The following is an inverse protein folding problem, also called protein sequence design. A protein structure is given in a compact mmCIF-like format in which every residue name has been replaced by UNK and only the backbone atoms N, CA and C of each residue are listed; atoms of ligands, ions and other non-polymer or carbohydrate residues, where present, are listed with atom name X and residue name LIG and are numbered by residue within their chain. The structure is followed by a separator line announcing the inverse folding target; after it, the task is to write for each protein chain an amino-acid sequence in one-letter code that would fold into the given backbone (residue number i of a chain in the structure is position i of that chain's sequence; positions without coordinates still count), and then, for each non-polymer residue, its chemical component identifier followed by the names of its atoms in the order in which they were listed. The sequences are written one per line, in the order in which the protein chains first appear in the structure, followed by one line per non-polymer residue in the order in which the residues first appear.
data_IF_088195969599
#
_entry.id   IF_088195969599
#
_cell.length_a   1.000
_cell.length_b   1.000
_cell.length_c   1.000
_cell.angle_alpha   90.00
_cell.angle_beta   90.00
_cell.angle_gamma   90.00
#
_symmetry.space_group_name_H-M   'P 1'
#
loop_
_entity.id
_entity.type
_entity.pdbx_description
1 polymer ?
#
# COMPACT_ATOMS: atom_id res chain seq x y z
N UNK A 1 -15.05 22.06 -15.75
CA UNK A 1 -15.86 21.33 -14.83
C UNK A 1 -15.09 21.66 -13.68
N UNK A 2 -16.17 22.04 -12.40
CA UNK A 2 -15.50 22.84 -11.24
C UNK A 2 -15.54 20.36 -10.12
N UNK A 3 -14.52 20.31 -10.46
CA UNK A 3 -13.87 19.73 -9.10
C UNK A 3 -14.08 19.62 -7.89
N UNK A 4 -14.63 19.15 -7.31
CA UNK A 4 -15.33 19.09 -5.93
C UNK A 4 -14.71 17.74 -4.57
N UNK A 5 -14.28 18.08 -3.60
CA UNK A 5 -13.85 17.22 -2.84
C UNK A 5 -15.43 15.96 -2.85
N UNK A 6 -15.06 14.58 -2.65
CA UNK A 6 -16.07 13.58 -2.19
C UNK A 6 -15.47 13.03 -0.94
N UNK A 7 -16.26 12.28 0.25
CA UNK A 7 -15.90 12.05 1.52
C UNK A 7 -16.25 10.15 0.78
N UNK A 8 -15.22 9.68 1.32
CA UNK A 8 -15.37 8.69 1.63
C UNK A 8 -15.05 7.75 3.10
N UNK A 9 -16.38 7.05 3.56
CA UNK A 9 -16.44 6.98 4.67
C UNK A 9 -16.18 5.21 4.64
N UNK A 10 -15.07 4.75 5.58
CA UNK A 10 -14.73 3.13 5.52
C UNK A 10 -14.76 2.93 6.82
N UNK A 11 -14.73 3.51 8.00
CA UNK A 11 -15.22 3.03 9.06
C UNK A 11 -15.80 3.75 10.60
N UNK A 12 -16.08 3.39 11.07
CA UNK A 12 -16.82 4.10 12.56
C UNK A 12 -16.42 3.94 14.19
N UNK A 13 -15.58 4.73 14.82
CA UNK A 13 -15.01 4.54 16.04
C UNK A 13 -15.36 4.60 17.00
N UNK A 14 -16.52 5.75 17.00
CA UNK A 14 -17.18 6.11 17.84
C UNK A 14 -18.13 6.62 17.30
N UNK A 15 -19.83 7.03 18.23
CA UNK A 15 -21.31 6.81 17.82
C UNK A 15 -21.54 7.33 18.68
N UNK A 16 -21.44 8.62 19.34
CA UNK A 16 -22.32 9.36 20.57
C UNK A 16 -21.34 9.15 21.50
N UNK A 17 -21.38 8.81 22.84
CA UNK A 17 -20.66 8.16 24.05
C UNK A 17 -20.32 6.69 24.09
N UNK A 18 -20.77 6.31 22.77
CA UNK A 18 -20.30 4.74 22.53
C UNK A 18 -19.10 4.57 21.71
N UNK A 19 -18.18 3.88 22.56
CA UNK A 19 -16.82 3.60 21.84
C UNK A 19 -16.93 2.52 20.88
N UNK A 20 -17.14 2.43 19.70
CA UNK A 20 -16.97 1.47 18.78
C UNK A 20 -15.59 0.92 17.69
N UNK A 21 -14.81 1.66 18.49
CA UNK A 21 -13.53 1.14 18.25
C UNK A 21 -13.03 -0.51 18.66
N UNK A 22 -13.37 -0.71 19.83
CA UNK A 22 -13.57 -2.10 20.67
C UNK A 22 -14.56 -3.38 19.80
N UNK A 23 -15.34 -2.84 18.89
CA UNK A 23 -16.58 -3.98 18.48
C UNK A 23 -15.47 -4.46 17.25
N UNK A 24 -16.33 -5.47 16.38
CA UNK A 24 -15.74 -6.12 15.51
C UNK A 24 -16.05 -5.00 14.05
N UNK A 25 -14.83 -5.14 13.04
CA UNK A 25 -15.02 -4.13 11.74
C UNK A 25 -16.45 -4.52 11.18
N UNK A 26 -16.68 -5.67 11.28
CA UNK A 26 -18.12 -6.10 10.66
C UNK A 26 -19.33 -5.58 11.18
N UNK A 27 -19.20 -5.13 12.40
CA UNK A 27 -20.32 -4.56 13.56
C UNK A 27 -20.34 -2.92 13.28
N UNK A 28 -19.22 -2.35 13.24
CA UNK A 28 -18.79 -0.63 12.63
C UNK A 28 -19.36 -0.60 11.59
N UNK A 29 -19.01 -1.56 10.66
CA UNK A 29 -19.40 -1.42 8.91
C UNK A 29 -20.71 -1.08 8.61
N UNK A 30 -21.23 -2.10 9.72
CA UNK A 30 -22.91 -2.08 9.73
C UNK A 30 -23.76 -0.99 10.17
N UNK A 31 -22.78 -0.24 11.56
CA UNK A 31 -23.47 0.80 12.17
C UNK A 31 -22.97 2.22 10.91
N UNK A 32 -22.15 2.08 10.17
CA UNK A 32 -21.55 3.08 9.47
C UNK A 32 -22.38 3.29 8.27
N UNK A 33 -22.88 2.12 7.36
CA UNK A 33 -23.97 1.64 6.87
C UNK A 33 -24.78 2.46 6.93
N UNK A 34 -25.17 2.49 8.34
CA UNK A 34 -27.16 2.61 8.59
C UNK A 34 -27.19 4.17 9.18
N UNK A 35 -26.11 4.83 9.31
CA UNK A 35 -25.63 6.08 9.72
C UNK A 35 -25.17 7.09 8.46
N UNK A 36 -24.37 6.74 7.33
CA UNK A 36 -23.92 7.38 6.61
C UNK A 36 -25.16 7.61 5.22
N UNK A 37 -25.58 8.77 5.19
CA UNK A 37 -26.80 9.09 3.67
C UNK A 37 -25.25 9.60 2.53
N UNK A 38 -25.61 8.90 1.70
CA UNK A 38 -24.69 8.89 0.54
C UNK A 38 -24.85 9.93 -0.66
N UNK A 39 -24.25 10.37 -1.26
CA UNK A 39 -24.48 12.08 -2.01
C UNK A 39 -24.00 11.36 -2.72
N UNK A 40 -24.25 11.50 -4.30
CA UNK A 40 -23.91 11.10 -5.60
C UNK A 40 -22.64 12.23 -5.79
N UNK A 41 -21.28 11.57 -6.05
CA UNK A 41 -20.29 12.98 -5.90
C UNK A 41 -19.73 13.25 -4.55
N UNK A 42 -20.63 13.15 -3.57
CA UNK A 42 -20.10 14.30 -2.13
C UNK A 42 -19.54 13.34 -1.15
N UNK A 43 -20.00 12.27 -1.01
CA UNK A 43 -20.33 11.51 0.28
C UNK A 43 -20.69 9.98 -0.23
N UNK A 44 -19.70 8.88 0.23
CA UNK A 44 -19.93 7.82 -0.07
C UNK A 44 -19.34 6.63 0.61
N UNK A 45 -19.97 5.88 0.70
CA UNK A 45 -19.36 4.48 1.80
C UNK A 45 -18.59 3.29 1.03
N UNK A 46 -17.03 3.95 0.97
CA UNK A 46 -15.84 3.09 0.60
C UNK A 46 -16.34 1.42 0.11
N UNK A 47 -16.19 0.50 -0.73
CA UNK A 47 -16.38 -0.09 -1.38
C UNK A 47 -16.33 -1.05 -0.68
N UNK A 48 -16.79 -2.66 -0.34
CA UNK A 48 -16.24 -3.65 0.39
C UNK A 48 -16.70 -4.88 0.11
N UNK A 49 -15.66 -5.86 -0.01
CA UNK A 49 -16.11 -7.25 -0.24
C UNK A 49 -15.64 -8.46 1.27
N UNK A 50 -16.43 -9.44 1.44
CA UNK A 50 -15.78 -10.42 2.16
C UNK A 50 -15.29 -11.28 1.23
N UNK A 51 -13.98 -11.99 1.94
CA UNK A 51 -13.51 -13.40 1.25
C UNK A 51 -12.96 -14.24 2.13
N UNK A 52 -13.71 -15.36 2.11
CA UNK A 52 -13.58 -16.39 3.50
C UNK A 52 -12.38 -17.19 3.12
N UNK A 53 -10.94 -16.37 3.85
CA UNK A 53 -9.74 -17.21 3.89
C UNK A 53 -9.83 -18.58 3.95
N UNK A 54 -11.02 -19.41 4.55
CA UNK A 54 -11.00 -20.78 5.17
C UNK A 54 -11.74 -21.56 3.98
N UNK A 55 -11.66 -21.21 2.88
CA UNK A 55 -12.47 -21.75 1.48
C UNK A 55 -10.96 -21.82 0.81
N UNK A 56 -10.91 -23.13 -0.03
CA UNK A 56 -9.73 -23.92 -0.59
C UNK A 56 -9.33 -22.46 -2.45
N UNK A 57 -10.47 -21.94 -2.47
CA UNK A 57 -10.37 -20.55 -3.16
C UNK A 57 -10.03 -19.32 -3.06
N UNK A 58 -10.01 -19.23 -1.94
CA UNK A 58 -9.57 -17.74 -1.02
C UNK A 58 -8.45 -16.96 -2.03
N UNK A 59 -7.53 -17.94 -2.39
CA UNK A 59 -6.17 -17.39 -2.98
C UNK A 59 -6.88 -16.73 -4.11
N UNK A 60 -7.68 -17.03 -5.00
CA UNK A 60 -8.13 -17.30 -6.50
C UNK A 60 -9.09 -16.06 -6.24
N UNK A 61 -9.75 -16.28 -5.21
CA UNK A 61 -10.83 -14.87 -5.37
C UNK A 61 -10.09 -13.65 -4.69
N UNK A 62 -9.32 -13.44 -4.08
CA UNK A 62 -8.39 -12.66 -4.30
C UNK A 62 -7.30 -11.93 -5.21
N UNK A 63 -7.30 -12.96 -5.91
CA UNK A 63 -6.72 -11.79 -7.01
C UNK A 63 -7.44 -11.54 -7.93
N UNK A 64 -8.78 -12.26 -8.22
CA UNK A 64 -9.36 -11.88 -8.90
C UNK A 64 -10.30 -10.61 -8.63
N UNK A 65 -9.98 -10.07 -7.32
CA UNK A 65 -10.50 -8.52 -6.80
C UNK A 65 -9.73 -8.09 -7.13
N UNK A 66 -7.92 -8.14 -6.99
CA UNK A 66 -6.99 -7.13 -6.96
C UNK A 66 -6.60 -6.78 -8.52
N UNK A 67 -7.13 -8.69 -9.12
CA UNK A 67 -7.02 -7.55 -11.01
C UNK A 67 -7.90 -6.63 -11.22
N UNK A 68 -9.40 -6.80 -10.42
CA UNK A 68 -10.09 -5.74 -10.95
C UNK A 68 -10.28 -4.59 -10.16
N UNK A 69 -9.45 -4.14 -9.22
CA UNK A 69 -9.00 -2.99 -8.01
C UNK A 69 -8.10 -2.85 -9.43
N UNK A 70 -6.70 -3.01 -9.75
CA UNK A 70 -5.77 -2.70 -11.05
C UNK A 70 -7.23 -2.08 -12.33
N UNK A 71 -7.84 -2.79 -12.77
CA UNK A 71 -8.85 -2.50 -14.02
C UNK A 71 -9.53 -1.31 -13.56
N UNK A 72 -9.66 -1.61 -12.68
CA UNK A 72 -10.66 -0.16 -11.95
C UNK A 72 -9.89 0.93 -12.01
N UNK A 73 -8.73 0.85 -12.02
CA UNK A 73 -7.14 1.96 -11.75
C UNK A 73 -7.17 2.51 -10.13
N UNK A 74 -7.77 1.58 -9.34
CA UNK A 74 -7.37 1.62 -8.13
C UNK A 74 -6.04 1.74 -7.38
N UNK A 75 -5.56 2.19 -6.36
CA UNK A 75 -4.28 2.10 -6.10
C UNK A 75 -3.73 0.85 -5.56
N UNK A 76 -4.80 0.12 -4.57
CA UNK A 76 -5.01 -1.27 -4.46
C UNK A 76 -5.98 -1.55 -3.60
N UNK A 77 -5.92 -3.05 -2.10
CA UNK A 77 -6.12 -3.42 -1.41
C UNK A 77 -6.30 -2.99 -0.26
N UNK A 78 -7.27 -2.91 1.21
CA UNK A 78 -6.36 -3.18 2.26
C UNK A 78 -7.22 -3.96 2.78
N UNK A 79 -6.67 -5.23 2.72
CA UNK A 79 -7.48 -6.43 4.07
C UNK A 79 -7.68 -5.84 5.40
N UNK A 80 -8.64 -6.32 6.06
CA UNK A 80 -8.94 -5.83 7.51
C UNK A 80 -9.89 -7.37 7.75
N UNK A 81 -9.37 -8.04 8.73
CA UNK A 81 -10.21 -8.95 9.52
C UNK A 81 -11.78 -8.53 9.87
N UNK A 82 -13.02 -9.13 9.82
CA UNK A 82 -14.39 -9.49 9.58
C UNK A 82 -14.44 -8.78 11.45
N UNK A 83 -13.80 -9.59 11.89
CA UNK A 83 -14.27 -10.09 13.65
C UNK A 83 -13.32 -8.73 14.25
N UNK A 84 -12.32 -8.15 13.41
CA UNK A 84 -11.14 -7.55 14.72
C UNK A 84 -11.27 -6.08 14.81
N UNK A 85 -11.20 -5.86 15.86
CA UNK A 85 -11.25 -4.15 16.52
C UNK A 85 -10.53 -3.43 15.90
N UNK A 86 -10.69 -2.15 15.75
CA UNK A 86 -9.82 -1.08 15.54
C UNK A 86 -8.60 -1.17 15.86
N UNK A 87 -8.24 -1.13 16.86
CA UNK A 87 -7.21 -0.87 17.92
C UNK A 87 -6.77 -2.50 18.37
N UNK A 88 -5.88 -2.91 18.60
CA UNK A 88 -5.45 -3.99 18.92
C UNK A 88 -4.12 -3.69 19.78
N UNK A 89 -4.01 -3.88 21.35
CA UNK A 89 -2.51 -3.84 21.61
C UNK A 89 -1.55 -4.59 21.05
N UNK A 90 -1.62 -5.48 20.45
CA UNK A 90 -0.74 -6.33 19.48
C UNK A 90 -0.46 -5.64 18.25
N UNK A 91 0.92 -5.17 17.87
CA UNK A 91 0.96 -4.89 16.70
C UNK A 91 0.45 -5.69 15.30
N UNK A 92 1.04 -6.75 15.35
CA UNK A 92 0.75 -8.10 15.09
C UNK A 92 -1.28 -8.02 14.11
N UNK A 93 -1.97 -7.42 14.19
CA UNK A 93 -3.38 -7.58 14.01
C UNK A 93 -3.31 -5.60 13.33
N UNK A 94 -2.86 -5.27 12.48
CA UNK A 94 -2.86 -4.54 11.36
C UNK A 94 -3.55 -4.56 10.17
N UNK A 95 -3.94 -4.07 9.59
CA UNK A 95 -4.65 -3.65 8.26
C UNK A 95 -3.56 -4.31 7.53
N UNK A 96 -3.58 -5.20 6.80
CA UNK A 96 -2.47 -5.59 5.46
C UNK A 96 -3.05 -4.26 4.26
N UNK A 97 -1.93 -3.60 3.69
CA UNK A 97 -1.87 -3.12 1.95
C UNK A 97 -1.60 -4.00 0.73
N UNK A 98 -2.08 -3.90 0.16
CA UNK A 98 -1.80 -5.04 -0.71
C UNK A 98 -2.15 -4.09 -2.41
N UNK A 99 -0.78 -3.46 -2.79
CA UNK A 99 -0.29 -2.72 -3.77
C UNK A 99 -0.09 -3.41 -4.92
N UNK A 100 0.18 -3.31 -6.38
CA UNK A 100 0.52 -3.15 -7.30
C UNK A 100 2.03 -3.39 -7.40
N UNK A 101 2.66 -2.19 -7.11
CA UNK A 101 4.15 -1.89 -6.36
C UNK A 101 4.72 -3.34 -5.52
N UNK A 102 4.25 -3.86 -5.04
CA UNK A 102 4.91 -4.57 -4.11
C UNK A 102 4.93 -6.07 -4.53
N UNK A 103 4.43 -6.51 -5.36
CA UNK A 103 4.26 -7.38 -6.57
C UNK A 103 5.48 -7.27 -7.17
N UNK A 104 6.20 -8.23 -7.34
CA UNK A 104 7.57 -7.92 -8.35
C UNK A 104 7.25 -8.19 -9.89
N UNK A 105 7.58 -7.55 -10.85
CA UNK A 105 7.36 -7.56 -12.25
C UNK A 105 5.58 -6.91 -12.50
N UNK A 106 5.05 -6.53 -11.44
CA UNK A 106 3.80 -5.95 -11.37
C UNK A 106 3.92 -4.01 -11.39
N UNK A 107 4.73 -3.71 -10.96
CA UNK A 107 4.84 -2.04 -10.35
C UNK A 107 5.27 -1.87 -11.65
N UNK A 108 4.87 -0.38 -12.28
CA UNK A 108 5.35 0.43 -12.92
C UNK A 108 7.09 0.22 -12.63
N UNK A 109 7.96 0.69 -13.93
CA UNK A 109 9.32 0.98 -14.18
C UNK A 109 9.69 1.30 -15.22
N UNK A 110 10.55 2.57 -14.86
CA UNK A 110 10.96 3.52 -15.58
C UNK A 110 13.09 3.32 -15.50
N UNK A 111 13.42 3.71 -16.55
CA UNK A 111 14.80 3.87 -16.75
C UNK A 111 15.28 4.65 -16.37
N UNK A 112 16.45 5.39 -15.55
CA UNK A 112 16.65 6.23 -15.03
C UNK A 112 18.13 6.24 -14.83
N UNK A 113 18.98 7.69 -15.75
CA UNK A 113 20.29 7.59 -15.36
C UNK A 113 20.69 8.30 -14.17
N UNK A 114 21.64 8.23 -12.97
CA UNK A 114 22.16 8.93 -12.13
C UNK A 114 23.21 10.07 -12.27
N UNK A 115 22.77 11.04 -12.65
CA UNK A 115 23.60 12.54 -12.99
C UNK A 115 24.43 13.17 -11.42
N UNK A 116 23.99 12.81 -10.69
CA UNK A 116 24.95 12.96 -9.53
C UNK A 116 24.51 12.84 -8.12
N UNK A 117 25.05 12.80 -6.79
CA UNK A 117 24.93 12.70 -5.53
C UNK A 117 24.59 13.58 -4.67
N UNK A 118 24.11 13.73 -3.37
CA UNK A 118 24.89 14.20 -2.21
C UNK A 118 24.99 13.25 -0.47
N UNK A 119 25.42 13.94 -0.30
CA UNK A 119 25.75 13.29 1.27
C UNK A 119 25.00 14.25 2.19
N UNK A 120 24.22 13.40 3.44
CA UNK A 120 24.00 13.98 4.38
C UNK A 120 23.67 13.56 5.75
N UNK A 121 24.28 13.58 6.75
CA UNK A 121 24.58 13.21 7.97
C UNK A 121 23.29 12.75 8.55
N UNK A 122 21.93 13.08 8.35
CA UNK A 122 20.89 13.22 8.82
C UNK A 122 20.47 11.92 8.46
N UNK A 123 20.31 11.85 6.94
CA UNK A 123 19.94 10.21 5.84
C UNK A 123 20.96 9.32 6.78
N UNK A 124 21.84 9.49 6.25
CA UNK A 124 22.92 8.23 7.17
C UNK A 124 22.54 7.90 8.04
N UNK A 125 22.33 8.71 9.21
CA UNK A 125 21.94 8.47 10.63
C UNK A 125 20.46 7.05 10.34
N UNK A 126 19.63 7.63 9.80
CA UNK A 126 18.13 7.36 9.67
C UNK A 126 18.69 5.82 8.45
N UNK A 127 18.91 5.62 7.68
CA UNK A 127 19.09 4.66 6.78
C UNK A 127 19.72 3.68 7.76
N UNK A 128 20.79 3.84 8.57
CA UNK A 128 21.63 2.94 10.13
C UNK A 128 22.37 1.72 9.27
N UNK A 129 22.44 1.98 8.06
CA UNK A 129 23.42 0.83 7.18
C UNK A 129 25.32 1.07 7.20
N UNK A 130 25.87 2.18 7.98
CA UNK A 130 26.66 2.06 8.51
C UNK A 130 27.51 3.73 7.57
N UNK A 131 28.91 4.02 7.74
CA UNK A 131 29.01 5.41 6.95
C UNK A 131 28.73 5.24 5.33
N UNK A 132 28.43 6.30 4.73
CA UNK A 132 28.11 6.34 3.54
C UNK A 132 28.67 7.74 2.74
N UNK A 133 29.14 7.75 1.61
CA UNK A 133 29.50 8.57 0.66
C UNK A 133 28.81 9.10 -0.11
N UNK A 134 27.47 8.76 -0.28
CA UNK A 134 26.40 9.44 -0.57
C UNK A 134 24.80 8.99 0.13
N UNK A 135 24.08 9.87 0.44
CA UNK A 135 22.67 9.46 1.00
C UNK A 135 21.69 9.69 0.11
N UNK A 136 21.64 10.15 -1.12
CA UNK A 136 20.61 10.61 -2.01
C UNK A 136 21.41 10.62 -3.37
N UNK A 137 20.67 10.26 -4.09
CA UNK A 137 20.96 10.53 -5.49
C UNK A 137 20.45 11.16 -6.64
N UNK A 138 20.93 12.17 -7.69
CA UNK A 138 19.72 12.89 -8.15
C UNK A 138 19.63 12.00 -9.60
N UNK A 139 18.62 11.78 -10.13
CA UNK A 139 17.96 10.94 -11.45
C UNK A 139 17.40 11.62 -12.41
N UNK A 140 18.12 11.12 -13.53
CA UNK A 140 17.24 12.06 -14.94
C UNK A 140 17.02 11.27 -15.61
N UNK A 141 15.70 11.80 -16.64
CA UNK A 141 15.16 10.92 -17.48
C UNK A 141 15.60 11.64 -18.83
N UNK A 142 15.61 10.80 -20.04
CA UNK A 142 15.75 11.30 -21.07
C UNK A 142 14.69 11.22 -21.92
N UNK A 143 13.87 12.55 -21.94
CA UNK A 143 12.61 12.79 -22.34
C UNK A 143 12.52 12.44 -24.44
N UNK A 144 13.39 12.50 -25.06
CA UNK A 144 13.72 13.12 -26.13
C UNK A 144 15.47 12.45 -26.97
N UNK A 145 14.62 11.21 -27.75
CA UNK A 145 16.17 10.53 -28.48
C UNK A 145 17.13 11.45 -29.28
N UNK A 146 16.82 11.99 -29.94
CA UNK A 146 17.05 13.43 -30.86
C UNK A 146 17.64 14.51 -30.66
N UNK A 147 16.56 15.28 -29.40
CA UNK A 147 17.15 16.68 -28.92
C UNK A 147 16.94 16.37 -27.36
N UNK A 148 18.72 16.82 -27.34
CA UNK A 148 19.30 16.62 -25.55
C UNK A 148 18.76 17.39 -24.83
N UNK A 149 17.72 17.43 -23.94
CA UNK A 149 17.51 18.05 -23.12
C UNK A 149 16.48 16.93 -21.45
N UNK A 150 17.31 17.19 -20.57
CA UNK A 150 17.06 16.61 -19.47
C UNK A 150 16.59 17.61 -18.69
N UNK A 151 15.16 16.94 -18.50
CA UNK A 151 14.65 17.53 -17.09
C UNK A 151 15.11 16.88 -15.97
N UNK A 152 15.60 17.83 -14.93
CA UNK A 152 16.20 17.12 -14.06
C UNK A 152 15.16 16.74 -12.79
N UNK A 153 14.85 16.29 -12.07
CA UNK A 153 13.63 15.93 -11.38
C UNK A 153 14.60 15.80 -10.04
N UNK A 154 14.14 16.79 -8.82
CA UNK A 154 15.17 16.50 -7.84
C UNK A 154 13.76 16.37 -6.43
N UNK A 155 13.87 14.99 -6.78
CA UNK A 155 13.32 14.52 -5.54
C UNK A 155 12.78 12.87 -5.69
N UNK A 156 13.86 12.00 -5.42
CA UNK A 156 13.99 10.63 -5.19
C UNK A 156 15.02 10.11 -3.81
N UNK A 157 13.84 10.77 -2.68
CA UNK A 157 14.84 10.08 -1.52
C UNK A 157 14.77 8.70 -1.20
N UNK A 158 15.80 7.55 -0.99
CA UNK A 158 15.62 6.19 -1.32
C UNK A 158 15.63 5.88 -0.04
N UNK A 159 14.64 6.24 0.76
CA UNK A 159 14.50 5.96 2.25
C UNK A 159 14.05 4.41 2.23
N UNK A 160 13.44 3.83 1.20
CA UNK A 160 12.48 2.36 1.44
C UNK A 160 13.93 1.15 1.36
N UNK A 161 14.03 0.50 2.46
CA UNK A 161 15.07 -0.41 3.54
C UNK A 161 15.30 -1.37 2.12
N UNK A 162 16.51 -1.55 1.38
CA UNK A 162 16.98 -2.93 0.81
C UNK A 162 18.47 -2.71 1.42
N UNK A 163 18.45 -3.97 2.25
CA UNK A 163 20.10 -4.20 2.36
C UNK A 163 21.07 -4.48 1.43
N UNK A 164 21.77 -3.92 1.54
CA UNK A 164 22.96 -4.09 0.18
C UNK A 164 22.64 -4.49 -1.19
N UNK A 165 24.03 -3.20 -1.99
CA UNK A 165 24.34 -3.75 -3.32
C UNK A 165 25.42 -3.63 -3.48
N UNK A 166 26.29 -4.91 -3.20
CA UNK A 166 28.37 -4.42 -3.82
C UNK A 166 28.37 -4.13 -5.11
N UNK A 167 28.85 -3.77 -5.39
CA UNK A 167 28.59 -3.48 -6.62
C UNK A 167 29.86 -4.30 -7.53
N UNK A 168 29.13 -5.85 -8.11
CA UNK A 168 29.40 -6.27 -9.09
C UNK A 168 28.76 -7.66 -9.16
N UNK A 169 28.35 -8.57 -10.46
CA UNK A 169 27.76 -10.41 -10.16
C UNK A 169 26.58 -9.75 -10.27
N UNK A 170 25.59 -9.81 -11.32
CA UNK A 170 24.29 -10.37 -11.26
C UNK A 170 24.23 -11.94 -10.45
N UNK A 171 23.32 -11.98 -9.69
CA UNK A 171 23.22 -13.36 -9.14
C UNK A 171 21.80 -13.42 -9.04
N UNK A 172 20.93 -14.07 -9.68
CA UNK A 172 19.43 -14.20 -9.55
C UNK A 172 19.02 -15.16 -7.95
N UNK A 173 18.40 -14.88 -7.16
CA UNK A 173 17.96 -15.90 -6.36
C UNK A 173 16.26 -15.55 -6.25
N UNK A 174 15.99 -16.93 -6.44
CA UNK A 174 14.54 -17.48 -5.92
C UNK A 174 14.24 -17.41 -4.69
N UNK A 175 13.35 -17.04 -3.74
CA UNK A 175 12.61 -17.53 -2.74
C UNK A 175 11.04 -17.88 -2.41
N UNK A 176 10.63 -19.03 -2.52
CA UNK A 176 9.87 -19.79 -1.99
C UNK A 176 9.08 -19.93 -0.45
N UNK A 177 8.23 -18.48 -0.32
CA UNK A 177 7.61 -18.56 0.89
C UNK A 177 7.22 -19.87 1.01
N UNK A 178 7.64 -20.67 2.43
CA UNK A 178 6.66 -21.81 3.04
C UNK A 178 5.67 -20.95 3.78
N UNK A 179 4.29 -21.56 3.53
CA UNK A 179 3.36 -21.27 3.77
C UNK A 179 3.19 -21.80 5.51
N UNK A 180 3.45 -21.26 6.23
CA UNK A 180 2.41 -21.98 7.57
C UNK A 180 2.02 -20.48 8.59
N UNK A 181 0.96 -20.50 8.50
CA UNK A 181 -0.24 -20.37 10.05
C UNK A 181 -1.11 -19.73 9.28
N UNK A 182 -1.96 -20.67 9.07
CA UNK A 182 -3.42 -20.43 8.77
C UNK A 182 -4.22 -20.77 10.00
N UNK A 183 -4.48 -19.72 11.00
CA UNK A 183 -5.61 -19.65 12.18
C UNK A 183 -6.28 -18.93 11.52
N UNK A 184 -7.60 -19.64 11.15
CA UNK A 184 -8.52 -18.70 10.73
C UNK A 184 -9.04 -17.68 11.40
N UNK A 185 -9.23 -16.83 10.04
CA UNK A 185 -9.70 -15.33 10.13
C UNK A 185 -10.53 -14.87 8.67
N UNK A 186 -11.85 -14.34 8.48
CA UNK A 186 -12.33 -13.74 7.74
C UNK A 186 -11.68 -12.32 7.32
N UNK A 187 -11.39 -12.17 6.36
CA UNK A 187 -11.17 -10.80 5.92
C UNK A 187 -12.04 -9.98 5.17
N UNK A 188 -12.32 -8.59 5.24
CA UNK A 188 -12.51 -7.36 4.46
C UNK A 188 -11.79 -6.76 3.92
N UNK A 189 -12.54 -6.39 2.38
CA UNK A 189 -11.29 -5.60 1.68
C UNK A 189 -11.96 -4.16 1.73
N UNK A 190 -11.08 -2.94 1.76
CA UNK A 190 -11.48 -1.93 1.57
C UNK A 190 -10.73 -1.37 0.69
N UNK A 191 -11.40 -0.05 -0.34
CA UNK A 191 -10.93 1.10 -0.90
C UNK A 191 -10.95 1.99 -0.43
#
# INVERSE_FOLDING_TARGET
MNEHLMIMFYDLLLLDDTVCARKSHAKRRRLLRSLVRRIPGLAEVGFREVVAFSSANAAERLTELFARAITQRWEGLVLKGCNDPYFTSDCDKSSIKLKKDYIPGLGDSADFTIVGGNHSAEDEQEIGIGKLWWTSFFIGCMENKDETICNISTDMDISHKYPSLSPRQILTWSWTPTVDYAQRRYFSIHL
#
